data_IF_768127794010
#
_entry.id   IF_768127794010
#
_cell.length_a   1.000
_cell.length_b   1.000
_cell.length_c   1.000
_cell.angle_alpha   90.00
_cell.angle_beta   90.00
_cell.angle_gamma   90.00
#
_symmetry.space_group_name_H-M   'P 1'
#
loop_
_entity.id
_entity.type
_entity.pdbx_description
1 polymer ?
#
# COMPACT_ATOMS: atom_id res chain seq x y z
N UNK A 1 -3.93 -0.33 -1.44
CA UNK A 1 -4.58 -0.54 0.27
C UNK A 1 -4.81 -2.09 0.62
N UNK A 2 -5.51 -3.10 -0.70
CA UNK A 2 -5.66 -4.42 -0.34
C UNK A 2 -5.17 -5.46 0.66
N UNK A 3 -3.56 -4.57 0.43
CA UNK A 3 -2.39 -5.66 0.65
C UNK A 3 -1.50 -4.87 1.90
N UNK A 4 -2.12 -3.87 2.47
CA UNK A 4 -2.13 -3.18 3.78
C UNK A 4 -2.84 -3.59 4.89
N UNK A 5 -2.23 -4.55 5.89
CA UNK A 5 -3.02 -4.67 7.30
C UNK A 5 -3.51 -3.73 7.86
N UNK A 6 -3.03 -2.62 7.78
CA UNK A 6 -3.70 -1.77 9.03
C UNK A 6 -5.02 -0.92 8.10
N UNK A 7 -4.78 -1.54 6.58
CA UNK A 7 -6.66 -0.96 6.38
C UNK A 7 -7.63 -1.99 7.07
N UNK A 8 -7.78 -3.26 7.10
CA UNK A 8 -8.51 -4.23 7.16
C UNK A 8 -8.42 -4.13 8.96
N UNK A 9 -8.09 -2.92 9.53
CA UNK A 9 -8.87 -3.37 10.96
C UNK A 9 -9.00 -1.66 11.46
N UNK A 10 -9.85 -2.09 12.61
CA UNK A 10 -10.26 -0.21 12.97
C UNK A 10 -9.17 0.37 13.91
N UNK A 11 -7.80 -0.36 14.47
CA UNK A 11 -6.92 0.11 15.23
C UNK A 11 -6.00 0.45 13.86
N UNK A 12 -6.38 1.44 12.77
CA UNK A 12 -5.50 1.42 11.86
C UNK A 12 -3.99 2.10 11.36
N UNK A 13 -4.05 3.09 12.65
CA UNK A 13 -3.12 3.71 13.05
C UNK A 13 -2.46 4.09 14.57
N UNK A 14 -2.99 2.43 14.95
CA UNK A 14 -2.14 2.38 16.53
C UNK A 14 -3.00 3.22 17.77
N UNK A 15 -4.26 4.21 17.22
CA UNK A 15 -4.91 4.91 18.05
C UNK A 15 -5.25 4.12 19.25
N UNK A 16 -5.82 3.09 19.20
CA UNK A 16 -6.26 2.12 20.16
C UNK A 16 -5.33 1.68 21.13
N UNK A 17 -3.75 1.43 20.56
CA UNK A 17 -3.01 0.38 21.24
C UNK A 17 -1.48 1.71 21.47
N UNK A 18 -2.10 2.86 21.62
CA UNK A 18 -0.81 4.37 22.02
C UNK A 18 0.20 4.13 20.74
N UNK A 19 -0.02 3.54 19.70
CA UNK A 19 1.09 3.34 18.90
C UNK A 19 0.42 4.14 17.44
N UNK A 20 0.28 5.47 17.99
CA UNK A 20 0.17 6.50 16.62
C UNK A 20 0.89 6.63 15.69
N UNK A 21 0.67 6.53 14.72
CA UNK A 21 1.89 6.51 13.31
C UNK A 21 2.39 5.36 13.03
N UNK A 22 1.77 4.22 13.52
CA UNK A 22 2.34 3.23 12.70
C UNK A 22 2.02 2.97 11.72
N UNK A 23 0.92 3.04 11.34
CA UNK A 23 0.57 2.98 9.56
C UNK A 23 1.47 3.68 8.70
N UNK A 24 1.63 5.04 8.42
CA UNK A 24 2.68 5.64 8.00
C UNK A 24 4.21 4.87 8.44
N UNK A 25 4.59 4.47 9.24
CA UNK A 25 5.70 3.57 9.64
C UNK A 25 5.83 2.52 8.77
N UNK A 26 4.99 1.63 9.17
CA UNK A 26 4.68 0.06 8.37
C UNK A 26 4.82 0.53 6.20
N UNK A 27 3.95 1.42 5.91
CA UNK A 27 3.45 1.78 4.75
C UNK A 27 4.87 2.48 3.90
N UNK A 28 5.24 3.62 4.09
CA UNK A 28 5.87 4.31 4.36
C UNK A 28 7.48 4.29 4.44
N UNK A 29 7.67 4.57 5.94
CA UNK A 29 8.95 4.38 6.73
C UNK A 29 9.99 3.54 6.44
N UNK A 30 9.09 1.90 6.51
CA UNK A 30 10.34 1.12 6.15
C UNK A 30 10.38 1.05 4.83
N UNK A 31 9.48 0.94 4.01
CA UNK A 31 9.87 0.89 2.00
C UNK A 31 10.79 1.73 1.95
N UNK A 32 10.31 3.28 2.49
CA UNK A 32 11.72 4.11 1.76
C UNK A 32 13.20 3.58 2.59
N UNK A 33 13.45 3.15 3.18
CA UNK A 33 14.56 2.78 4.05
C UNK A 33 15.15 1.62 3.23
N UNK A 34 14.29 0.43 3.46
CA UNK A 34 14.83 -0.42 2.89
C UNK A 34 14.75 -0.88 1.43
N UNK A 35 13.48 -0.93 0.50
CA UNK A 35 13.23 -1.05 -0.25
C UNK A 35 14.09 -1.13 -1.61
N UNK A 36 14.48 -0.28 -1.89
CA UNK A 36 15.36 0.28 -2.88
C UNK A 36 17.17 -1.01 -2.62
N UNK A 37 17.37 -0.76 -1.47
CA UNK A 37 18.22 -1.13 -1.01
C UNK A 37 18.29 -3.16 -0.99
N UNK A 38 17.64 -3.06 -0.28
CA UNK A 38 17.38 -5.03 0.40
C UNK A 38 16.25 -5.85 -0.39
N UNK A 39 15.31 -5.25 -1.06
CA UNK A 39 14.18 -5.92 -1.55
C UNK A 39 14.24 -6.49 -2.89
N UNK A 40 13.85 -7.83 -3.37
CA UNK A 40 13.64 -8.00 -4.54
C UNK A 40 12.35 -7.69 -5.03
N UNK A 41 12.23 -6.90 -6.24
CA UNK A 41 10.73 -7.02 -6.68
C UNK A 41 10.85 -7.13 -8.36
N UNK A 42 11.20 -8.59 -8.50
CA UNK A 42 11.33 -9.07 -9.61
C UNK A 42 10.30 -10.23 -9.28
N UNK A 43 8.86 -10.17 -9.93
CA UNK A 43 7.93 -11.08 -9.51
C UNK A 43 7.72 -11.92 -10.63
N UNK A 44 6.67 -13.59 -10.54
CA UNK A 44 6.61 -14.08 -11.80
C UNK A 44 5.82 -13.43 -12.95
N UNK A 45 4.94 -14.22 -13.79
CA UNK A 45 4.41 -13.29 -14.92
C UNK A 45 3.11 -12.97 -14.03
N UNK A 46 2.20 -11.97 -14.69
CA UNK A 46 0.92 -11.81 -14.18
C UNK A 46 0.27 -13.03 -14.76
N UNK A 47 -1.13 -13.34 -14.14
CA UNK A 47 -1.87 -14.50 -14.06
C UNK A 47 -3.39 -14.03 -14.82
N UNK A 48 -4.08 -14.86 -15.03
CA UNK A 48 -5.09 -14.61 -15.54
C UNK A 48 -6.14 -15.01 -14.70
N UNK A 49 -7.71 -14.13 -13.77
CA UNK A 49 -8.13 -14.26 -12.80
C UNK A 49 -9.85 -14.23 -13.83
N UNK A 50 -10.03 -15.90 -13.01
CA UNK A 50 -11.59 -16.07 -14.09
C UNK A 50 -12.60 -15.22 -12.52
N UNK A 51 -12.40 -15.15 -11.37
CA UNK A 51 -12.86 -14.53 -10.48
C UNK A 51 -12.19 -13.64 -9.56
N UNK A 52 -12.22 -12.37 -10.06
CA UNK A 52 -11.32 -11.45 -9.90
C UNK A 52 -11.68 -10.85 -8.10
N UNK A 53 -12.80 -11.09 -8.09
CA UNK A 53 -13.39 -10.57 -6.69
C UNK A 53 -13.23 -11.53 -5.70
N UNK A 54 -13.21 -12.87 -5.74
CA UNK A 54 -12.98 -13.64 -5.24
C UNK A 54 -11.18 -13.87 -4.27
N UNK A 55 -10.85 -12.88 -5.55
CA UNK A 55 -9.34 -12.31 -5.60
C UNK A 55 -9.17 -11.36 -4.60
N UNK A 56 -10.05 -10.29 -4.65
CA UNK A 56 -10.16 -9.01 -3.48
C UNK A 56 -10.45 -9.59 -2.31
N UNK A 57 -11.15 -10.59 -2.06
CA UNK A 57 -11.54 -10.73 -0.47
C UNK A 57 -10.46 -11.79 0.05
N UNK A 58 -9.79 -12.37 -0.63
CA UNK A 58 -8.69 -13.33 0.18
C UNK A 58 -7.64 -12.31 0.26
N UNK A 59 -7.41 -11.48 -0.53
CA UNK A 59 -6.09 -10.35 -0.28
C UNK A 59 -6.89 -9.75 1.01
N UNK A 60 -7.68 -9.20 0.95
CA UNK A 60 -8.28 -8.38 2.43
C UNK A 60 -7.97 -9.57 3.61
N UNK A 61 -8.96 -10.75 3.49
CA UNK A 61 -8.84 -11.81 4.76
C UNK A 61 -7.59 -11.79 5.62
N UNK A 62 -6.03 -11.66 4.10
CA UNK A 62 -5.10 -12.27 4.56
C UNK A 62 -4.37 -10.26 5.10
N UNK A 63 -4.88 -9.34 5.15
CA UNK A 63 -4.58 -8.25 5.44
C UNK A 63 -5.03 -8.00 6.52
N UNK A 64 -6.32 -8.25 7.17
CA UNK A 64 -6.79 -8.59 8.45
C UNK A 64 -6.38 -9.70 9.58
N UNK A 65 -6.09 -10.59 8.98
CA UNK A 65 -5.15 -11.49 9.71
C UNK A 65 -3.69 -11.22 10.26
N UNK A 66 -3.12 -10.49 9.30
CA UNK A 66 -1.77 -9.81 9.44
C UNK A 66 -1.93 -8.53 10.89
N UNK A 67 -2.65 -7.76 10.53
CA UNK A 67 -3.36 -6.81 11.43
C UNK A 67 -2.09 -6.74 12.97
N UNK A 68 -2.81 -7.81 13.43
CA UNK A 68 -2.76 -8.41 15.15
C UNK A 68 -0.92 -8.25 14.88
N UNK A 69 -0.11 -9.03 14.11
CA UNK A 69 1.03 -9.44 14.03
C UNK A 69 1.92 -7.74 13.44
N UNK A 70 1.49 -6.99 12.94
CA UNK A 70 1.72 -5.76 12.87
C UNK A 70 2.20 -5.17 14.08
N UNK A 71 0.95 -4.53 15.06
CA UNK A 71 0.65 -3.94 16.22
C UNK A 71 1.44 -4.92 17.14
N UNK A 72 1.80 -5.71 17.31
CA UNK A 72 2.04 -6.44 18.66
C UNK A 72 3.83 -6.48 18.41
N UNK A 73 4.05 -6.94 17.06
CA UNK A 73 5.62 -6.91 16.64
C UNK A 73 6.19 -5.34 17.09
N UNK A 74 5.64 -4.25 16.45
CA UNK A 74 5.53 -2.58 17.34
C UNK A 74 5.88 -2.86 18.39
N UNK A 75 4.42 -3.02 19.06
CA UNK A 75 4.47 -2.82 20.66
C UNK A 75 6.41 -3.70 21.00
N UNK A 76 6.34 -5.06 21.16
CA UNK A 76 7.16 -5.55 21.60
C UNK A 76 8.36 -5.03 21.40
N UNK A 77 9.03 -4.87 20.06
CA UNK A 77 10.19 -4.01 19.70
C UNK A 77 10.03 -2.83 20.68
N UNK A 78 9.09 -1.49 20.61
CA UNK A 78 9.21 -0.19 21.71
C UNK A 78 9.51 -0.36 23.09
N UNK A 79 8.98 -2.02 23.42
CA UNK A 79 9.54 -2.10 25.42
C UNK A 79 11.37 -2.51 25.26
N UNK A 80 12.17 -2.79 23.95
CA UNK A 80 13.26 -2.98 23.74
C UNK A 80 14.22 -1.53 23.66
N UNK A 81 13.45 -0.76 22.92
CA UNK A 81 14.48 0.04 22.48
C UNK A 81 14.02 1.84 23.52
N UNK A 82 14.72 2.68 24.35
CA UNK A 82 14.74 3.92 24.71
C UNK A 82 14.02 4.57 23.65
N UNK A 83 13.40 5.87 24.57
CA UNK A 83 12.26 6.75 24.01
C UNK A 83 13.24 7.56 23.21
N UNK A 84 14.69 7.53 23.11
CA UNK A 84 15.19 8.37 22.62
C UNK A 84 16.35 7.66 21.00
N UNK A 85 15.78 6.16 21.33
CA UNK A 85 16.10 5.51 20.23
C UNK A 85 15.33 4.98 18.82
N UNK A 86 14.35 5.03 19.53
CA UNK A 86 12.94 5.15 18.66
C UNK A 86 12.81 6.34 17.90
N UNK A 87 12.92 7.09 17.31
CA UNK A 87 13.03 8.39 16.95
C UNK A 87 14.38 8.71 16.48
N UNK A 88 14.43 9.41 15.48
CA UNK A 88 15.43 10.51 14.92
C UNK A 88 14.81 11.65 14.05
N UNK A 89 16.07 12.76 13.79
CA UNK A 89 15.34 13.84 13.17
C UNK A 89 16.52 13.67 11.61
N UNK A 90 15.58 14.40 11.06
CA UNK A 90 16.13 14.02 9.55
C UNK A 90 15.56 14.84 9.10
N UNK A 91 16.56 15.91 8.05
CA UNK A 91 16.18 16.72 6.74
C UNK A 91 15.40 16.57 5.90
N UNK A 92 14.25 16.65 5.98
CA UNK A 92 13.56 16.77 4.79
C UNK A 92 13.05 18.04 3.78
N UNK A 93 13.07 18.25 2.87
CA UNK A 93 12.86 19.31 1.72
C UNK A 93 13.54 20.90 2.59
N UNK A 94 14.32 20.71 3.28
CA UNK A 94 14.80 21.89 3.95
C UNK A 94 14.21 22.12 4.99
N UNK A 95 13.33 20.68 5.73
CA UNK A 95 12.34 20.75 7.32
C UNK A 95 13.19 19.95 7.92
N UNK A 96 13.36 20.65 9.29
CA UNK A 96 13.75 18.99 10.26
C UNK A 96 12.67 18.32 10.58
N UNK A 97 12.49 17.03 10.32
CA UNK A 97 11.34 16.30 10.96
C UNK A 97 11.37 15.16 11.71
N UNK A 98 10.69 14.36 12.82
CA UNK A 98 10.63 14.22 13.94
C UNK A 98 10.34 12.36 12.82
N UNK A 99 11.05 11.12 12.51
CA UNK A 99 10.89 10.38 11.76
C UNK A 99 11.82 9.03 12.68
N UNK A 100 10.81 8.00 12.32
CA UNK A 100 11.58 6.54 13.31
C UNK A 100 12.76 6.41 12.76
N UNK A 101 13.32 5.69 13.69
CA UNK A 101 14.93 5.67 13.31
C UNK A 101 15.59 5.14 12.42
N UNK A 102 16.43 4.75 11.24
CA UNK A 102 16.84 3.51 10.85
C UNK A 102 16.88 2.26 11.64
N UNK A 103 17.63 2.48 12.49
CA UNK A 103 17.78 1.00 13.83
C UNK A 103 16.72 0.70 14.35
N UNK A 104 15.98 1.31 14.72
CA UNK A 104 14.24 0.97 14.98
C UNK A 104 13.90 -0.01 14.06
N UNK A 105 13.46 0.90 12.51
CA UNK A 105 12.72 0.51 11.46
C UNK A 105 13.30 -0.76 11.01
N UNK A 106 14.65 -1.02 10.95
CA UNK A 106 15.93 -2.60 10.32
C UNK A 106 14.79 -3.43 11.14
N UNK A 107 15.39 -2.82 12.38
CA UNK A 107 14.35 -3.84 13.53
C UNK A 107 13.29 -4.26 13.14
N UNK A 108 12.39 -4.07 13.29
CA UNK A 108 10.80 -3.44 13.05
C UNK A 108 10.65 -4.74 12.05
N UNK A 109 11.38 -4.84 10.59
CA UNK A 109 11.36 -5.69 9.00
C UNK A 109 11.88 -6.98 9.65
N UNK A 110 13.03 -6.98 10.62
CA UNK A 110 13.75 -8.30 10.60
C UNK A 110 12.59 -8.97 11.68
N UNK A 111 11.91 -8.43 12.54
CA UNK A 111 11.07 -9.06 13.20
C UNK A 111 9.60 -9.28 12.79
N UNK A 112 9.14 -8.31 12.17
CA UNK A 112 8.75 -8.91 10.80
C UNK A 112 8.57 -9.94 9.48
N UNK A 113 9.89 -10.16 9.89
CA UNK A 113 9.95 -11.44 8.83
C UNK A 113 10.16 -11.43 7.38
N UNK A 114 10.20 -9.99 6.79
CA UNK A 114 10.35 -9.63 4.92
C UNK A 114 8.68 -9.81 4.74
N UNK A 115 7.56 -9.51 5.73
CA UNK A 115 6.08 -9.08 5.70
C UNK A 115 5.78 -8.15 4.49
N UNK A 116 6.35 -7.08 4.74
CA UNK A 116 6.41 -5.82 4.14
C UNK A 116 7.02 -5.93 2.63
N UNK A 117 7.88 -6.59 2.62
CA UNK A 117 8.44 -6.88 1.00
C UNK A 117 7.33 -7.80 0.48
N UNK A 118 7.11 -8.94 0.80
CA UNK A 118 6.10 -10.32 0.62
C UNK A 118 4.94 -9.72 0.31
N UNK A 119 4.00 -8.73 1.26
CA UNK A 119 2.88 -7.64 0.74
C UNK A 119 2.81 -6.79 -0.43
N UNK A 120 4.15 -6.40 -0.70
CA UNK A 120 4.26 -5.11 -1.62
C UNK A 120 4.72 -6.38 -2.86
N UNK A 121 5.37 -7.03 -3.19
CA UNK A 121 5.00 -8.04 -4.28
C UNK A 121 4.49 -8.78 -5.06
N UNK A 122 3.34 -8.83 -3.62
CA UNK A 122 2.11 -9.21 -3.91
C UNK A 122 1.16 -8.35 -4.55
N UNK A 123 1.53 -7.27 -4.03
CA UNK A 123 0.64 -5.64 -4.43
C UNK A 123 1.13 -5.96 -6.51
N UNK A 124 2.15 -5.78 -6.87
CA UNK A 124 3.01 -5.85 -8.23
C UNK A 124 1.97 -6.88 -8.66
N UNK A 125 1.99 -8.10 -8.44
CA UNK A 125 1.83 -9.22 -9.08
C UNK A 125 0.01 -9.17 -9.32
N UNK A 126 -1.00 -8.40 -8.06
CA UNK A 126 -2.19 -8.43 -7.91
C UNK A 126 -2.63 -7.20 -9.29
N UNK A 127 -2.06 -5.85 -9.03
CA UNK A 127 -2.18 -4.91 -10.51
C UNK A 127 -1.65 -5.35 -11.84
N UNK A 128 -0.87 -6.32 -11.89
CA UNK A 128 -0.36 -6.72 -13.10
C UNK A 128 -1.45 -7.78 -13.70
N UNK A 129 -1.89 -8.84 -13.21
CA UNK A 129 -2.75 -9.93 -12.85
C UNK A 129 -4.68 -9.36 -13.10
N UNK A 130 -4.84 -8.60 -12.56
CA UNK A 130 -5.85 -7.43 -12.71
C UNK A 130 -5.98 -6.73 -13.90
N UNK A 131 -4.86 -6.44 -14.42
CA UNK A 131 -5.20 -5.71 -15.92
C UNK A 131 -4.89 -6.55 -16.89
N UNK A 132 -4.01 -8.01 -17.03
CA UNK A 132 -4.50 -8.68 -17.56
C UNK A 132 -5.22 -9.24 -17.81
N UNK A 133 -6.24 -9.59 -16.92
CA UNK A 133 -7.45 -9.96 -16.81
C UNK A 133 -8.77 -9.18 -17.41
N UNK A 134 -8.25 -8.35 -17.29
CA UNK A 134 -9.31 -7.08 -17.54
C UNK A 134 -9.06 -7.15 -19.11
N UNK A 135 -7.89 -6.80 -19.90
CA UNK A 135 -7.60 -7.00 -20.91
C UNK A 135 -8.24 -8.20 -21.79
N UNK A 136 -7.78 -9.25 -21.12
CA UNK A 136 -8.36 -10.54 -21.57
C UNK A 136 -9.90 -10.82 -21.90
N UNK A 137 -10.62 -10.23 -20.75
CA UNK A 137 -11.75 -10.33 -20.21
C UNK A 137 -12.45 -9.35 -21.78
N UNK A 138 -11.75 -7.97 -22.30
CA UNK A 138 -12.18 -7.23 -23.34
C UNK A 138 -11.96 -7.40 -24.66
N UNK A 139 -11.48 -8.88 -24.59
CA UNK A 139 -11.58 -9.06 -26.03
C UNK A 139 -10.12 -9.16 -26.38
N UNK A 140 -8.92 -8.43 -25.84
CA UNK A 140 -7.43 -8.66 -26.23
C UNK A 140 -7.61 -7.45 -27.05
N UNK A 141 -7.96 -6.01 -27.21
CA UNK A 141 -7.87 -5.30 -27.94
C UNK A 141 -6.66 -4.70 -27.87
N UNK A 142 -5.82 -4.17 -29.19
CA UNK A 142 -4.46 -4.10 -29.48
C UNK A 142 -3.86 -2.41 -28.74
N UNK A 143 -3.82 -2.72 -27.73
CA UNK A 143 -3.46 -1.34 -26.72
C UNK A 143 -3.06 -0.03 -27.47
N UNK A 144 -1.68 -0.79 -28.33
CA UNK A 144 -0.75 0.46 -28.57
C UNK A 144 -1.30 1.23 -29.95
N UNK A 145 -2.58 0.70 -31.07
CA UNK A 145 -3.42 1.16 -31.64
C UNK A 145 -4.06 2.05 -30.82
N UNK A 146 -5.07 1.54 -30.12
CA UNK A 146 -5.93 2.51 -29.15
C UNK A 146 -5.23 3.33 -28.00
N UNK A 147 -4.51 3.83 -27.91
CA UNK A 147 -3.32 4.24 -27.01
C UNK A 147 -3.29 5.91 -28.56
N UNK A 148 -3.29 5.86 -29.24
CA UNK A 148 -3.04 6.67 -30.57
C UNK A 148 -4.48 7.55 -30.72
N UNK A 149 -5.56 6.38 -30.54
CA UNK A 149 -6.93 6.96 -31.41
C UNK A 149 -7.26 8.41 -30.42
N UNK A 150 -7.88 9.06 -30.96
CA UNK A 150 -8.53 10.12 -30.37
C UNK A 150 -10.28 9.80 -29.01
N UNK A 151 -10.48 9.90 -28.07
CA UNK A 151 -11.35 9.19 -27.80
C UNK A 151 -12.37 10.10 -28.01
N UNK A 152 -13.85 9.01 -28.31
CA UNK A 152 -15.22 8.89 -28.57
C UNK A 152 -15.82 10.68 -28.30
N UNK A 153 -16.42 10.85 -28.82
CA UNK A 153 -17.31 12.42 -27.91
C UNK A 153 -18.07 11.59 -26.79
N UNK A 154 -18.55 10.84 -26.72
CA UNK A 154 -19.27 9.75 -25.48
C UNK A 154 -18.25 9.71 -24.50
N UNK A 155 -16.88 9.37 -24.48
CA UNK A 155 -16.07 9.20 -23.68
C UNK A 155 -15.54 10.29 -23.28
N UNK A 156 -15.17 11.16 -24.39
CA UNK A 156 -15.10 12.74 -23.73
C UNK A 156 -16.12 13.20 -23.12
N UNK A 157 -17.55 13.33 -23.18
CA UNK A 157 -18.76 13.65 -22.12
C UNK A 157 -19.04 12.59 -20.76
N UNK A 158 -18.44 11.74 -21.17
CA UNK A 158 -18.47 10.73 -19.87
C UNK A 158 -17.38 11.63 -18.79
N UNK A 159 -16.09 11.33 -19.60
CA UNK A 159 -14.87 12.37 -18.78
C UNK A 159 -15.39 13.61 -17.75
N UNK A 160 -15.73 14.18 -18.70
CA UNK A 160 -16.36 15.59 -18.32
C UNK A 160 -17.44 15.35 -16.91
N UNK A 161 -18.04 14.35 -17.14
CA UNK A 161 -19.19 14.56 -16.07
C UNK A 161 -18.98 13.60 -15.09
N UNK A 162 -17.83 13.07 -15.27
CA UNK A 162 -17.06 12.22 -13.91
C UNK A 162 -16.49 13.52 -13.55
N UNK A 163 -15.10 14.26 -13.57
CA UNK A 163 -14.91 15.62 -13.42
C UNK A 163 -15.54 16.61 -12.57
N UNK A 164 -16.68 16.87 -13.30
CA UNK A 164 -17.26 17.81 -12.98
C UNK A 164 -18.50 17.02 -10.97
N UNK A 165 -18.91 15.82 -11.27
CA UNK A 165 -19.32 14.77 -10.11
C UNK A 165 -18.19 15.13 -8.86
N UNK A 166 -16.89 14.80 -9.64
CA UNK A 166 -15.72 14.84 -8.56
C UNK A 166 -15.31 16.29 -7.42
N UNK A 167 -15.63 17.22 -8.73
CA UNK A 167 -15.13 18.56 -8.06
C UNK A 167 -16.53 19.22 -7.31
N UNK A 168 -17.96 18.96 -7.30
CA UNK A 168 -19.14 18.94 -7.16
C UNK A 168 -19.49 18.39 -5.87
N UNK A 169 -18.91 16.98 -5.35
CA UNK A 169 -19.58 16.07 -4.23
C UNK A 169 -18.34 16.11 -3.55
N UNK A 170 -18.46 15.85 -1.99
CA UNK A 170 -17.90 15.66 -1.52
C UNK A 170 -17.12 14.35 -0.90
N UNK A 171 -16.13 14.45 -1.24
CA UNK A 171 -14.96 13.05 -1.73
C UNK A 171 -15.06 12.43 -0.03
N UNK A 172 -15.75 10.99 0.07
CA UNK A 172 -16.02 10.08 0.90
C UNK A 172 -14.70 8.99 0.98
N UNK A 173 -13.68 9.37 1.93
CA UNK A 173 -12.56 8.98 2.04
C UNK A 173 -11.90 8.76 3.61
N UNK A 174 -11.03 8.24 3.86
CA UNK A 174 -10.51 8.36 5.21
C UNK A 174 -9.72 9.50 5.54
N UNK A 175 -9.81 10.37 6.40
CA UNK A 175 -8.47 11.47 6.44
C UNK A 175 -7.32 10.54 6.48
N UNK A 176 -6.19 10.59 5.89
CA UNK A 176 -4.88 10.44 6.30
C UNK A 176 -4.12 11.54 7.18
N UNK A 177 -3.59 11.16 8.57
CA UNK A 177 -3.29 12.11 9.00
C UNK A 177 -1.56 12.00 8.92
#
# INVERSE_FOLDING_TARGET
DLHVPLHACSNHNGQLTGQQGIHGFWESRVPELLAEKEWDFIIGPAQYYRDPLSLIWRRVLQSAAAADTVLRVEKMLRAQFSSDQVYAYEERNGQLTRQFSSAYTTAYDQLLHGMIERRMRASVEAVASYWLTAWINAGQPPLKTLARQPLSDNALLSMQQLEAAYKNNPIKGREHD
#
